data_IF_416851301332
#
_entry.id   IF_416851301332
#
_cell.length_a   1.000
_cell.length_b   1.000
_cell.length_c   1.000
_cell.angle_alpha   90.00
_cell.angle_beta   90.00
_cell.angle_gamma   90.00
#
_symmetry.space_group_name_H-M   'P 1'
#
loop_
_entity.id
_entity.type
_entity.pdbx_description
1 polymer ?
#
# COMPACT_ATOMS: atom_id res chain seq x y z
N UNK A 1 20.76 -2.04 21.16
CA UNK A 1 19.91 -1.54 20.89
C UNK A 1 19.45 -0.55 20.38
N UNK A 2 18.62 -0.58 18.83
CA UNK A 2 18.18 0.60 18.33
C UNK A 2 16.88 0.58 17.87
N UNK A 3 15.62 1.13 18.51
CA UNK A 3 14.37 0.61 18.44
C UNK A 3 13.99 0.87 17.02
N UNK A 4 13.60 0.41 15.91
CA UNK A 4 12.68 0.86 15.11
C UNK A 4 11.42 0.89 15.75
N UNK A 5 11.34 2.29 15.13
CA UNK A 5 9.87 3.20 15.80
C UNK A 5 8.90 1.94 14.90
N UNK A 6 8.19 0.87 15.25
CA UNK A 6 6.98 0.65 14.56
C UNK A 6 5.62 1.37 15.00
N UNK A 7 5.68 2.41 14.11
CA UNK A 7 4.40 3.12 14.32
C UNK A 7 3.40 2.23 13.79
N UNK A 8 2.80 1.85 15.22
CA UNK A 8 1.72 0.81 15.65
C UNK A 8 0.33 1.56 15.13
N UNK A 9 -0.57 1.61 14.01
CA UNK A 9 -1.61 2.28 13.56
C UNK A 9 -2.75 2.01 14.72
N UNK A 10 -3.08 3.15 15.68
CA UNK A 10 -4.42 2.90 16.51
C UNK A 10 -5.30 2.86 16.41
N UNK A 11 -5.77 1.36 16.27
CA UNK A 11 -7.40 0.61 15.64
C UNK A 11 -8.41 1.98 15.95
N UNK A 12 -8.55 3.07 14.82
CA UNK A 12 -9.40 4.15 15.00
C UNK A 12 -10.43 3.66 15.12
N UNK A 13 -11.06 4.15 16.09
CA UNK A 13 -12.44 4.49 16.55
C UNK A 13 -13.24 5.15 15.21
N UNK A 14 -14.62 4.83 14.76
CA UNK A 14 -15.08 5.46 13.42
C UNK A 14 -15.34 7.44 13.91
N UNK A 15 -15.23 7.03 14.88
CA UNK A 15 -15.15 8.80 14.95
C UNK A 15 -13.75 9.98 14.64
N UNK A 16 -12.63 9.04 14.86
CA UNK A 16 -11.08 9.59 14.08
C UNK A 16 -11.45 9.91 12.90
N UNK A 17 -12.25 9.07 12.43
CA UNK A 17 -11.92 9.05 10.52
C UNK A 17 -12.90 10.31 10.40
N UNK A 18 -13.65 10.43 10.96
CA UNK A 18 -14.79 11.79 10.49
C UNK A 18 -14.47 13.02 10.68
N UNK A 19 -13.97 12.81 11.83
CA UNK A 19 -12.83 14.01 12.46
C UNK A 19 -11.80 14.73 11.44
N UNK A 20 -10.89 13.60 10.92
CA UNK A 20 -9.56 14.08 10.11
C UNK A 20 -9.86 14.36 9.07
N UNK A 21 -11.18 13.52 8.51
CA UNK A 21 -11.96 14.00 6.83
C UNK A 21 -12.53 15.24 6.95
N UNK A 22 -12.92 15.33 8.11
CA UNK A 22 -13.33 17.02 8.39
C UNK A 22 -12.78 18.20 7.99
N UNK A 23 -11.24 17.82 9.36
CA UNK A 23 -10.26 18.79 8.82
C UNK A 23 -9.80 18.92 6.81
N UNK A 24 -9.28 17.66 6.54
CA UNK A 24 -8.74 17.85 5.06
C UNK A 24 -9.88 18.68 4.20
N UNK A 25 -10.90 18.53 4.19
CA UNK A 25 -11.90 18.79 3.44
C UNK A 25 -12.00 20.76 3.98
N UNK A 26 -11.82 21.00 4.97
CA UNK A 26 -11.64 21.99 5.22
C UNK A 26 -10.41 23.11 4.28
N UNK A 27 -9.55 22.49 4.41
CA UNK A 27 -8.28 22.87 3.63
C UNK A 27 -8.19 22.38 2.10
N UNK A 28 -9.09 21.23 1.65
CA UNK A 28 -9.14 21.09 0.18
C UNK A 28 -10.59 20.40 0.36
N UNK A 29 -11.62 21.45 0.14
CA UNK A 29 -12.89 21.44 -0.29
C UNK A 29 -13.17 20.77 -1.53
N UNK A 30 -12.59 20.26 -2.16
CA UNK A 30 -12.97 19.19 -3.91
C UNK A 30 -12.83 17.92 -2.78
N UNK A 31 -11.46 17.29 -2.13
CA UNK A 31 -11.84 16.34 -1.73
C UNK A 31 -12.87 15.79 -1.10
N UNK A 32 -13.23 15.00 -2.20
CA UNK A 32 -14.26 13.82 -1.54
C UNK A 32 -13.96 12.02 -0.89
N UNK A 33 -13.98 11.80 -0.07
CA UNK A 33 -13.47 10.80 0.52
C UNK A 33 -14.22 9.47 -0.01
N UNK A 34 -15.48 9.77 -0.64
CA UNK A 34 -16.72 8.33 -1.27
C UNK A 34 -15.68 8.32 -2.16
N UNK A 35 -14.69 9.18 -2.54
CA UNK A 35 -14.08 8.26 -4.46
C UNK A 35 -12.78 7.96 -4.12
N UNK A 36 -12.10 8.31 -2.75
CA UNK A 36 -10.96 7.97 -2.46
C UNK A 36 -10.84 6.52 -2.73
N UNK A 37 -11.60 5.47 -2.50
CA UNK A 37 -11.11 4.06 -2.33
C UNK A 37 -11.12 3.83 -3.90
N UNK A 38 -11.37 4.44 -5.43
CA UNK A 38 -11.13 4.58 -6.82
C UNK A 38 -9.37 4.08 -7.07
N UNK A 39 -8.56 5.42 -6.62
CA UNK A 39 -7.60 5.72 -6.81
C UNK A 39 -6.53 4.95 -6.12
N UNK A 40 -7.05 5.00 -4.85
CA UNK A 40 -6.14 4.18 -3.88
C UNK A 40 -6.10 2.31 -4.72
N UNK A 41 -7.14 1.93 -4.99
CA UNK A 41 -7.39 0.75 -5.57
C UNK A 41 -6.48 0.47 -6.92
N UNK A 42 -6.48 1.50 -7.80
CA UNK A 42 -5.59 1.62 -9.15
C UNK A 42 -3.99 1.71 -8.73
N UNK A 43 -3.67 2.31 -7.33
CA UNK A 43 -2.42 2.26 -7.19
C UNK A 43 -1.83 1.22 -6.35
N UNK A 44 -2.84 0.34 -6.05
CA UNK A 44 -2.57 -1.16 -5.35
C UNK A 44 -2.23 -2.26 -6.28
N UNK A 45 -3.09 -2.12 -7.29
CA UNK A 45 -2.67 -3.12 -8.52
C UNK A 45 -1.51 -2.59 -9.23
N UNK A 46 -1.11 -0.99 -9.43
CA UNK A 46 -0.02 -1.02 -10.27
C UNK A 46 1.24 -1.24 -9.83
N UNK A 47 1.29 -1.24 -7.91
CA UNK A 47 2.34 -1.42 -7.19
C UNK A 47 2.53 -2.95 -7.27
N UNK A 48 1.46 -3.70 -6.79
CA UNK A 48 1.78 -4.91 -7.40
C UNK A 48 2.29 -5.75 -8.80
N UNK A 49 1.59 -5.16 -9.72
CA UNK A 49 2.29 -5.64 -11.23
C UNK A 49 3.82 -5.21 -10.88
N UNK A 50 4.30 -4.42 -10.73
CA UNK A 50 5.23 -3.25 -10.61
C UNK A 50 6.40 -4.39 -9.69
N UNK A 51 5.60 -4.34 -8.31
CA UNK A 51 6.69 -5.60 -7.63
C UNK A 51 7.13 -6.92 -8.08
N UNK A 52 5.65 -7.54 -9.06
CA UNK A 52 5.58 -8.70 -9.84
C UNK A 52 7.41 -8.94 -11.10
N UNK A 53 7.25 -7.27 -11.99
CA UNK A 53 8.14 -6.95 -12.68
C UNK A 53 9.41 -6.77 -12.40
N UNK A 54 9.21 -6.81 -10.27
CA UNK A 54 10.32 -6.29 -9.98
C UNK A 54 11.05 -4.33 -10.15
N UNK A 55 10.29 -3.60 -11.38
CA UNK A 55 10.39 -2.50 -11.62
C UNK A 55 9.24 -1.61 -10.64
N UNK A 56 9.83 -0.60 -10.46
CA UNK A 56 9.43 0.58 -9.32
C UNK A 56 9.15 2.04 -10.06
N UNK A 57 9.68 1.50 -11.72
CA UNK A 57 10.05 3.06 -12.00
C UNK A 57 9.12 3.37 -12.70
N UNK A 58 8.01 2.73 -13.04
CA UNK A 58 6.34 3.23 -13.32
C UNK A 58 5.45 3.24 -12.31
N UNK A 59 5.49 3.46 -11.27
CA UNK A 59 4.80 3.81 -10.19
C UNK A 59 5.47 4.77 -9.31
N UNK A 60 6.75 5.20 -9.37
CA UNK A 60 7.61 6.46 -8.38
C UNK A 60 6.30 7.45 -8.12
N UNK A 61 6.07 8.04 -9.38
CA UNK A 61 5.50 9.26 -9.34
C UNK A 61 3.67 8.75 -8.18
N UNK A 62 3.75 7.91 -7.66
CA UNK A 62 2.80 7.59 -6.86
C UNK A 62 2.94 7.10 -5.22
N UNK A 63 4.66 7.16 -5.28
CA UNK A 63 5.03 6.57 -4.01
C UNK A 63 5.78 8.19 -3.59
N UNK A 64 6.03 7.68 -1.93
CA UNK A 64 6.77 8.61 -1.71
C UNK A 64 8.43 8.09 -1.73
N UNK A 65 9.57 9.26 -1.55
CA UNK A 65 10.90 8.44 -2.12
C UNK A 65 11.30 7.90 -1.12
N UNK A 66 11.03 7.48 -0.09
CA UNK A 66 11.50 6.37 1.16
C UNK A 66 10.75 4.94 0.57
N UNK A 67 9.21 5.18 0.46
CA UNK A 67 8.76 4.10 0.11
C UNK A 67 9.25 3.11 -1.06
N UNK A 68 9.35 4.40 -2.03
CA UNK A 68 10.27 4.22 -3.72
C UNK A 68 11.32 3.41 -3.49
N UNK A 69 12.29 3.53 -2.36
CA UNK A 69 13.77 3.44 -2.34
C UNK A 69 13.88 1.81 -1.89
N UNK A 70 12.80 1.67 -0.40
CA UNK A 70 12.27 0.50 0.29
C UNK A 70 11.97 -0.60 -0.48
N UNK A 71 11.02 -0.03 -1.97
CA UNK A 71 10.23 -1.26 -2.50
C UNK A 71 11.19 -1.43 -3.47
N UNK A 72 12.16 -0.49 -4.40
CA UNK A 72 13.35 -1.14 -5.08
C UNK A 72 14.38 -2.08 -4.47
N UNK A 73 15.11 -1.52 -3.00
CA UNK A 73 15.71 -2.52 -2.47
C UNK A 73 15.55 -3.88 -2.27
N UNK A 74 14.00 -4.02 -2.30
CA UNK A 74 13.42 -5.07 -1.90
C UNK A 74 13.32 -6.16 -3.42
N UNK A 75 12.89 -5.54 -4.15
CA UNK A 75 12.97 -5.63 -5.70
C UNK A 75 14.54 -6.25 -6.51
N UNK A 76 15.61 -5.40 -5.98
CA UNK A 76 16.74 -5.89 -6.60
C UNK A 76 17.62 -6.73 -5.28
N UNK A 77 16.86 -7.46 -4.36
CA UNK A 77 17.06 -8.03 -2.88
C UNK A 77 16.58 -9.47 -4.13
N UNK A 78 15.74 -9.37 -4.58
CA UNK A 78 14.87 -10.65 -5.10
C UNK A 78 15.44 -10.99 -6.43
N UNK A 79 15.69 -9.45 -7.41
CA UNK A 79 17.17 -10.00 -8.40
C UNK A 79 18.33 -10.61 -7.97
N UNK A 80 18.92 -10.24 -7.03
CA UNK A 80 20.23 -10.83 -6.98
C UNK A 80 20.09 -12.27 -6.23
N UNK A 81 19.00 -12.68 -5.85
CA UNK A 81 18.28 -13.77 -5.36
C UNK A 81 17.74 -14.90 -6.92
N UNK A 82 17.87 -14.65 -7.78
CA UNK A 82 16.84 -14.70 -8.66
C UNK A 82 15.97 -15.44 -8.61
N UNK A 83 15.05 -14.76 -7.69
CA UNK A 83 13.81 -14.82 -7.47
C UNK A 83 13.02 -14.23 -8.04
N UNK A 84 11.60 -14.54 -8.26
CA UNK A 84 10.43 -13.92 -8.93
C UNK A 84 8.89 -13.96 -8.11
N UNK A 85 8.85 -13.38 -7.12
CA UNK A 85 7.41 -13.45 -6.35
C UNK A 85 6.19 -13.10 -7.43
N UNK A 86 5.51 -13.82 -7.41
CA UNK A 86 4.05 -13.87 -8.44
C UNK A 86 2.91 -13.38 -7.85
N UNK A 87 1.87 -12.91 -7.96
CA UNK A 87 0.67 -12.69 -7.63
C UNK A 87 -0.68 -13.22 -8.34
N UNK A 88 -0.83 -14.11 -7.84
CA UNK A 88 -2.45 -14.52 -8.90
C UNK A 88 -3.45 -14.75 -8.62
N UNK A 89 -4.61 -14.30 -9.35
CA UNK A 89 -5.95 -14.30 -8.72
C UNK A 89 -6.33 -13.72 -8.10
N UNK A 90 -5.81 -12.54 -7.59
CA UNK A 90 -6.39 -11.29 -6.87
C UNK A 90 -7.37 -10.87 -7.01
N UNK A 91 -8.30 -11.05 -5.62
CA UNK A 91 -9.89 -11.05 -5.60
C UNK A 91 -9.97 -9.88 -4.12
N UNK A 92 -9.81 -8.56 -4.56
CA UNK A 92 -10.00 -7.62 -3.41
C UNK A 92 -11.80 -7.89 -3.13
N UNK A 93 -11.70 -7.83 -1.68
CA UNK A 93 -13.15 -8.07 -1.34
C UNK A 93 -13.84 -6.83 -0.33
N UNK A 94 -12.79 -6.06 0.26
CA UNK A 94 -13.07 -5.09 0.68
C UNK A 94 -12.11 -3.98 0.49
N UNK A 95 -12.54 -2.50 0.34
CA UNK A 95 -11.38 -1.54 0.28
C UNK A 95 -12.68 -0.13 0.94
N UNK A 96 -11.83 -0.01 1.98
CA UNK A 96 -12.41 0.95 3.20
C UNK A 96 -11.97 2.11 3.51
N UNK A 97 -11.96 3.53 3.63
CA UNK A 97 -11.04 4.33 4.46
C UNK A 97 -11.38 3.70 5.96
N UNK A 98 -9.90 3.74 6.45
CA UNK A 98 -9.76 3.26 8.10
C UNK A 98 -9.73 4.45 8.86
N UNK A 99 -8.44 5.84 8.05
CA UNK A 99 -8.20 6.42 9.15
C UNK A 99 -8.22 7.33 8.36
N UNK A 100 -7.86 8.93 8.42
CA UNK A 100 -7.32 10.26 7.98
C UNK A 100 -6.80 11.35 9.34
N UNK A 101 -6.02 11.64 8.94
CA UNK A 101 -5.71 12.90 9.95
C UNK A 101 -4.77 13.76 9.16
N UNK A 102 -4.13 14.82 9.81
CA UNK A 102 -3.48 15.49 9.27
C UNK A 102 -2.12 15.81 10.22
N UNK A 103 -1.22 15.91 10.10
CA UNK A 103 0.32 15.80 10.72
C UNK A 103 1.29 16.77 10.00
N UNK A 104 1.99 17.68 11.12
CA UNK A 104 3.20 18.42 10.45
C UNK A 104 2.71 18.95 9.17
N UNK A 105 1.99 19.56 8.44
CA UNK A 105 1.99 20.22 7.26
C UNK A 105 1.37 18.63 6.16
N UNK A 106 1.10 17.43 6.46
CA UNK A 106 0.57 16.73 5.47
C UNK A 106 -0.97 16.58 5.75
N UNK A 107 -1.34 16.21 5.00
CA UNK A 107 -2.77 15.01 4.87
C UNK A 107 -2.22 13.71 5.10
N UNK A 108 -2.91 13.00 5.74
CA UNK A 108 -2.93 11.23 5.63
C UNK A 108 -4.17 10.56 5.62
N UNK A 109 -4.58 9.75 4.36
CA UNK A 109 -5.22 9.33 4.28
C UNK A 109 -5.28 7.17 4.69
N UNK A 110 -5.88 6.99 5.30
CA UNK A 110 -5.22 5.26 5.09
C UNK A 110 -6.15 4.37 4.81
N UNK A 111 -5.94 3.73 3.98
CA UNK A 111 -7.39 2.41 3.15
C UNK A 111 -7.10 1.12 3.55
N UNK A 112 -7.94 0.55 4.26
CA UNK A 112 -7.87 -1.08 4.65
C UNK A 112 -8.15 -1.50 3.10
N UNK A 113 -6.91 -2.69 3.15
CA UNK A 113 -7.56 -3.69 1.98
C UNK A 113 -7.50 -4.85 2.29
N UNK A 114 -9.17 -5.58 1.91
CA UNK A 114 -9.26 -7.00 2.67
C UNK A 114 -9.07 -7.63 1.18
N UNK A 115 -8.46 -8.46 1.10
CA UNK A 115 -8.30 -9.33 -0.37
C UNK A 115 -7.71 -11.10 -0.33
N UNK A 116 -7.96 -11.62 -0.92
CA UNK A 116 -7.32 -13.01 -1.67
C UNK A 116 -6.58 -13.11 -2.48
N UNK A 117 -5.37 -13.69 -2.67
CA UNK A 117 -4.61 -14.31 -3.97
C UNK A 117 -3.41 -14.99 -4.02
N UNK A 118 -3.10 -16.08 -4.68
CA UNK A 118 -2.07 -17.16 -5.14
C UNK A 118 -0.67 -15.76 -4.42
N UNK A 119 0.00 -16.56 -3.70
CA UNK A 119 1.55 -15.57 -3.34
C UNK A 119 2.53 -16.92 -2.98
N UNK A 120 3.06 -17.16 -4.14
CA UNK A 120 4.60 -17.75 -4.33
C UNK A 120 5.89 -17.32 -5.22
N UNK A 121 6.82 -17.28 -4.51
CA UNK A 121 8.18 -17.20 -5.30
C UNK A 121 8.60 -18.41 -6.17
N UNK A 122 9.27 -18.08 -7.58
CA UNK A 122 9.67 -18.93 -8.61
C UNK A 122 10.65 -18.64 -8.78
N UNK A 123 11.71 -19.59 -8.92
CA UNK A 123 13.15 -19.04 -9.57
C UNK A 123 13.13 -18.36 -10.76
N UNK A 124 13.63 -17.80 -11.29
CA UNK A 124 14.34 -16.96 -12.84
C UNK A 124 13.11 -17.13 -13.33
N UNK A 125 13.50 -18.79 -13.89
CA UNK A 125 12.54 -19.04 -14.90
C UNK A 125 11.50 -19.75 -14.79
N UNK A 126 10.59 -19.25 -13.76
CA UNK A 126 9.43 -19.21 -13.43
C UNK A 126 9.00 -20.80 -13.17
N UNK A 127 9.42 -21.86 -13.54
CA UNK A 127 9.27 -23.09 -13.32
C UNK A 127 9.32 -24.03 -12.15
N UNK A 128 10.31 -23.74 -11.26
CA UNK A 128 10.28 -23.83 -9.64
C UNK A 128 9.63 -23.40 -8.93
N UNK A 129 8.30 -23.41 -8.29
CA UNK A 129 7.76 -22.94 -6.75
C UNK A 129 9.12 -23.40 -5.86
N UNK A 130 9.86 -22.05 -5.75
CA UNK A 130 10.31 -21.91 -3.91
C UNK A 130 10.18 -21.98 -2.75
N UNK A 131 8.98 -21.20 -2.97
CA UNK A 131 8.62 -20.58 -1.87
C UNK A 131 6.72 -20.51 -2.22
N UNK A 132 5.92 -20.63 -1.06
CA UNK A 132 4.46 -19.90 -0.98
C UNK A 132 3.03 -21.10 -1.68
N UNK A 133 2.24 -20.84 -2.29
CA UNK A 133 1.08 -21.69 -2.96
C UNK A 133 0.83 -21.16 -4.50
N UNK A 134 0.83 -22.22 -5.34
CA UNK A 134 0.30 -21.74 -6.93
C UNK A 134 -1.25 -22.37 -6.24
N UNK A 135 -1.97 -23.17 -5.54
CA UNK A 135 -3.00 -23.67 -5.47
C UNK A 135 -3.98 -22.87 -4.16
N UNK A 136 -3.08 -22.70 -2.96
CA UNK A 136 -3.82 -22.55 -2.10
C UNK A 136 -3.78 -20.76 -1.71
N UNK A 137 -4.87 -19.81 -1.84
CA UNK A 137 -5.00 -18.87 -1.88
C UNK A 137 -4.96 -18.40 -0.32
N UNK A 138 -3.81 -16.97 -0.36
CA UNK A 138 -3.59 -16.45 0.98
C UNK A 138 -4.61 -15.11 1.10
N UNK A 139 -5.33 -15.39 2.59
CA UNK A 139 -5.92 -13.95 2.80
C UNK A 139 -4.89 -13.11 3.73
N UNK A 140 -5.45 -11.69 3.37
CA UNK A 140 -4.64 -10.84 3.81
C UNK A 140 -5.49 -9.15 3.86
N UNK A 141 -5.12 -8.71 5.42
CA UNK A 141 -5.47 -7.27 5.42
C UNK A 141 -4.44 -6.34 5.42
N UNK A 142 -4.18 -5.20 4.57
CA UNK A 142 -3.47 -4.51 4.57
C UNK A 142 -4.29 -2.67 4.65
N UNK A 143 -3.27 -2.21 5.53
CA UNK A 143 -3.25 -0.90 5.57
C UNK A 143 -2.49 -0.17 4.87
N UNK A 144 -3.07 0.47 3.65
CA UNK A 144 -2.17 1.88 2.81
C UNK A 144 -2.32 2.88 3.23
N UNK A 145 -1.46 3.90 3.72
CA UNK A 145 -1.39 5.02 3.78
C UNK A 145 -0.85 6.31 3.09
N UNK A 146 -1.82 6.72 2.32
CA UNK A 146 -1.25 7.71 1.47
C UNK A 146 -1.13 9.27 1.79
N UNK A 147 -0.32 9.98 1.53
CA UNK A 147 -0.51 11.31 2.09
C UNK A 147 0.59 12.58 0.86
N UNK A 148 -0.28 13.57 0.92
CA UNK A 148 0.10 15.09 0.48
C UNK A 148 0.69 15.90 1.61
N UNK A 149 1.16 17.06 0.77
CA UNK A 149 1.09 18.51 1.31
C UNK A 149 -0.27 19.01 1.87
N UNK A 150 -0.38 20.11 2.92
CA UNK A 150 -2.11 19.91 3.47
C UNK A 150 -2.21 20.83 1.93
N UNK A 151 -3.77 20.17 1.86
CA UNK A 151 -4.80 21.03 0.39
C UNK A 151 -4.87 20.27 -0.61
N UNK A 152 -4.99 21.22 -2.30
CA UNK A 152 -4.84 20.09 -3.39
C UNK A 152 -3.54 19.78 -3.33
N UNK A 153 -3.05 18.85 -4.53
CA UNK A 153 -1.88 17.57 -4.21
C UNK A 153 -2.67 16.33 -4.91
N UNK A 154 -1.12 15.71 -5.50
CA UNK A 154 -0.94 14.34 -5.50
C UNK A 154 -0.75 13.78 -4.36
N UNK A 155 -1.91 12.87 -3.84
CA UNK A 155 -1.80 11.72 -2.96
C UNK A 155 -0.20 10.31 -2.97
N UNK A 156 0.40 10.17 -2.52
CA UNK A 156 1.64 9.88 -2.46
C UNK A 156 1.55 8.22 -1.83
N UNK A 157 1.82 6.79 -1.91
CA UNK A 157 1.80 6.16 -1.02
C UNK A 157 2.96 6.16 0.16
N UNK A 158 2.98 6.34 1.28
CA UNK A 158 4.10 6.51 2.00
C UNK A 158 3.94 5.11 3.33
N UNK A 159 3.10 4.42 3.11
CA UNK A 159 3.06 2.90 4.38
C UNK A 159 2.25 2.11 4.01
N UNK A 160 2.83 0.96 4.01
CA UNK A 160 2.11 -0.38 3.75
C UNK A 160 2.40 -1.40 4.85
N UNK A 161 1.08 -1.89 5.79
CA UNK A 161 1.23 -2.67 6.78
C UNK A 161 -0.09 -3.59 7.11
N UNK A 162 0.63 -4.39 7.14
CA UNK A 162 -0.62 -5.88 7.11
C UNK A 162 -0.77 -6.29 8.93
N UNK A 163 -2.05 -6.56 8.71
CA UNK A 163 -2.45 -6.73 10.27
C UNK A 163 -2.29 -7.97 10.55
N UNK A 164 -2.04 -7.58 11.66
CA UNK A 164 -1.38 -8.87 12.06
C UNK A 164 -2.78 -10.22 12.75
#
# INVERSE_FOLDING_TARGET
AQGTAVMEPPAAADGDLARGLSHIRQMDPRFDPTRFAEPASDIFFRVQAAWMARDMDGVRPVLTEEMAASMQAQCDQLRAQRRVNRLENIAVRAVDLAEAWQERGQDFVSVRFLASLLDFTTDEGGTQVIEGSRTEPVKFEEYWTFTRPVGPGVWRLSAIQQAG
#
